data_IF_424562264760
#
_entry.id   IF_424562264760
#
_cell.length_a   1.000
_cell.length_b   1.000
_cell.length_c   1.000
_cell.angle_alpha   90.00
_cell.angle_beta   90.00
_cell.angle_gamma   90.00
#
_symmetry.space_group_name_H-M   'P 1'
#
loop_
_entity.id
_entity.type
_entity.pdbx_description
1 polymer ?
#
# COMPACT_ATOMS: atom_id res chain seq x y z
N UNK A 1 3.16 -36.04 10.09
CA UNK A 1 1.56 -35.39 10.01
C UNK A 1 1.55 -34.12 9.42
N UNK A 2 0.34 -34.27 8.30
CA UNK A 2 -0.16 -32.73 7.53
C UNK A 2 -0.65 -31.82 8.65
N UNK A 3 0.65 -30.78 8.72
CA UNK A 3 -0.04 -29.44 10.01
C UNK A 3 -1.51 -28.65 8.65
N UNK A 4 -2.70 -29.28 8.84
CA UNK A 4 -3.82 -28.67 8.53
C UNK A 4 -3.32 -27.23 9.42
N UNK A 5 -3.34 -26.12 9.04
CA UNK A 5 -2.77 -24.96 9.94
C UNK A 5 -4.81 -25.22 10.14
N UNK A 6 -4.94 -24.30 11.70
CA UNK A 6 -6.35 -24.08 12.20
C UNK A 6 -7.09 -23.46 11.20
N UNK A 7 -7.76 -24.19 10.38
CA UNK A 7 -8.40 -22.65 9.28
C UNK A 7 -9.39 -21.44 10.18
N UNK A 8 -9.31 -21.70 11.43
CA UNK A 8 -10.38 -21.11 12.22
C UNK A 8 -9.24 -19.70 13.25
N UNK A 9 -7.71 -19.52 12.32
CA UNK A 9 -7.36 -18.08 13.37
C UNK A 9 -7.87 -16.91 12.23
N UNK A 10 -8.68 -16.01 12.69
CA UNK A 10 -9.11 -15.09 11.91
C UNK A 10 -8.46 -13.63 12.05
N UNK A 11 -7.51 -13.65 11.46
CA UNK A 11 -6.69 -12.27 11.52
C UNK A 11 -6.97 -11.12 11.33
N UNK A 12 -7.92 -10.59 12.52
CA UNK A 12 -8.43 -9.27 12.19
C UNK A 12 -7.53 -7.69 12.20
N UNK A 13 -6.95 -7.86 11.03
CA UNK A 13 -5.88 -6.36 11.10
C UNK A 13 -6.82 -5.42 10.68
N UNK A 14 -7.29 -4.56 11.45
CA UNK A 14 -8.42 -2.72 10.96
C UNK A 14 -7.27 -1.91 10.73
N UNK A 15 -7.68 -1.42 9.21
CA UNK A 15 -6.46 -0.53 8.65
C UNK A 15 -7.48 0.60 9.30
N UNK A 16 -6.59 1.48 10.21
CA UNK A 16 -7.28 2.67 10.83
C UNK A 16 -7.01 3.75 9.59
N UNK A 17 -7.62 4.28 9.24
CA UNK A 17 -8.25 5.12 7.96
C UNK A 17 -7.91 6.79 8.64
N UNK A 18 -7.90 7.05 9.78
CA UNK A 18 -7.34 8.33 10.28
C UNK A 18 -6.20 8.29 11.46
N UNK A 19 -4.94 9.46 11.57
CA UNK A 19 -3.70 9.19 12.40
C UNK A 19 -4.47 9.25 13.87
N UNK A 20 -5.27 9.90 14.35
CA UNK A 20 -5.70 10.03 15.21
C UNK A 20 -6.69 9.40 16.41
N UNK A 21 -6.97 8.06 15.80
CA UNK A 21 -7.77 6.87 16.67
C UNK A 21 -7.24 5.93 17.09
N UNK A 22 -7.33 5.28 18.33
CA UNK A 22 -7.01 3.92 18.49
C UNK A 22 -7.87 2.79 18.41
N UNK A 23 -8.19 1.88 17.64
CA UNK A 23 -8.49 0.41 18.04
C UNK A 23 -9.24 -0.25 19.43
N UNK A 24 -10.31 -0.01 19.99
CA UNK A 24 -9.85 -0.62 21.75
C UNK A 24 -10.75 -2.46 20.64
N UNK A 25 -10.26 -3.60 20.75
CA UNK A 25 -10.69 -4.84 20.83
C UNK A 25 -11.50 -5.12 22.09
N UNK A 26 -12.68 -5.82 22.04
CA UNK A 26 -13.05 -6.36 23.50
C UNK A 26 -13.15 -7.80 22.52
N UNK A 27 -12.36 -8.94 23.41
CA UNK A 27 -12.32 -10.59 23.55
C UNK A 27 -12.80 -10.82 24.42
N UNK A 28 -14.04 -11.59 23.97
CA UNK A 28 -14.90 -12.14 24.70
C UNK A 28 -15.21 -14.01 24.43
N UNK A 29 -14.32 -14.16 25.66
CA UNK A 29 -14.07 -16.03 25.67
C UNK A 29 -15.68 -16.42 25.77
N UNK A 30 -16.22 -17.36 25.00
CA UNK A 30 -17.40 -17.67 24.47
C UNK A 30 -17.37 -19.61 25.18
N UNK A 31 -17.86 -20.09 25.73
CA UNK A 31 -18.20 -21.62 26.12
C UNK A 31 -18.48 -21.97 24.45
N UNK A 32 -19.18 -22.03 23.87
CA UNK A 32 -19.87 -22.36 22.64
C UNK A 32 -19.52 -21.81 21.69
N UNK A 33 -18.47 -21.48 21.03
CA UNK A 33 -18.89 -21.02 19.79
C UNK A 33 -18.84 -21.44 18.68
N UNK A 34 -19.48 -20.79 17.47
CA UNK A 34 -20.54 -20.96 16.48
C UNK A 34 -19.26 -20.29 15.49
N UNK A 35 -19.65 -20.51 14.11
CA UNK A 35 -19.64 -20.27 12.49
C UNK A 35 -20.23 -20.38 12.00
N UNK A 36 -20.04 -19.81 10.85
CA UNK A 36 -21.06 -19.31 9.90
C UNK A 36 -20.21 -19.28 8.34
N UNK A 37 -20.44 -20.66 7.65
CA UNK A 37 -19.90 -20.80 6.41
C UNK A 37 -21.47 -20.47 4.99
N UNK A 38 -20.72 -19.44 4.15
CA UNK A 38 -21.94 -19.09 3.11
C UNK A 38 -21.67 -20.33 2.08
N UNK A 39 -22.91 -21.45 1.91
CA UNK A 39 -22.95 -22.12 0.62
C UNK A 39 -22.75 -21.74 -0.75
N UNK A 40 -22.30 -22.06 -1.66
CA UNK A 40 -22.12 -21.99 -3.05
C UNK A 40 -23.30 -21.89 -3.73
N UNK A 41 -24.44 -22.63 -2.87
CA UNK A 41 -25.99 -23.15 -3.90
C UNK A 41 -26.39 -22.35 -4.23
N UNK A 42 -26.79 -22.27 -5.39
CA UNK A 42 -27.96 -21.22 -5.71
C UNK A 42 -29.33 -21.73 -5.92
N UNK A 43 -29.99 -20.47 -5.86
CA UNK A 43 -31.45 -20.75 -5.33
C UNK A 43 -32.28 -19.24 -6.03
N UNK A 44 -33.19 -19.00 -5.85
CA UNK A 44 -33.99 -18.02 -5.96
C UNK A 44 -35.43 -17.82 -5.58
N UNK A 45 -35.38 -16.52 -5.12
CA UNK A 45 -36.82 -16.32 -4.19
C UNK A 45 -37.89 -15.84 -5.08
N UNK A 46 -38.65 -16.37 -5.13
CA UNK A 46 -39.72 -16.28 -6.56
C UNK A 46 -40.28 -15.02 -6.27
N UNK A 47 -40.67 -14.22 -5.23
CA UNK A 47 -41.13 -12.93 -5.55
C UNK A 47 -40.50 -11.81 -5.78
N UNK A 48 -40.42 -11.01 -6.78
CA UNK A 48 -39.74 -10.05 -7.40
C UNK A 48 -39.24 -8.59 -6.51
N UNK A 49 -40.08 -8.86 -5.29
CA UNK A 49 -40.09 -8.00 -4.92
C UNK A 49 -38.87 -7.61 -3.38
N UNK A 50 -38.94 -9.08 -3.09
CA UNK A 50 -38.44 -9.22 -1.98
C UNK A 50 -36.75 -10.50 -2.43
N UNK A 51 -36.34 -10.74 -1.45
CA UNK A 51 -34.98 -11.76 -1.14
C UNK A 51 -35.16 -12.76 0.09
N UNK A 52 -34.63 -13.45 0.00
CA UNK A 52 -34.59 -14.81 0.82
C UNK A 52 -33.18 -14.89 1.70
N UNK A 53 -32.98 -15.09 2.92
CA UNK A 53 -31.71 -15.35 3.30
C UNK A 53 -32.14 -16.98 4.14
N UNK A 54 -31.49 -18.18 4.20
CA UNK A 54 -31.69 -18.97 4.27
C UNK A 54 -30.45 -19.65 5.28
N UNK A 55 -31.02 -19.87 6.35
CA UNK A 55 -29.74 -20.10 7.50
C UNK A 55 -29.97 -21.63 7.97
N UNK A 56 -29.44 -22.85 7.68
CA UNK A 56 -29.38 -23.91 8.25
C UNK A 56 -28.61 -24.20 9.56
N UNK A 57 -29.17 -25.07 10.50
CA UNK A 57 -27.34 -25.78 11.61
C UNK A 57 -28.61 -26.82 12.36
N UNK A 58 -27.90 -27.02 13.21
CA UNK A 58 -27.50 -28.27 14.17
C UNK A 58 -28.27 -28.15 15.38
N UNK A 59 -28.29 -26.08 15.75
CA UNK A 59 -28.21 -25.49 17.24
C UNK A 59 -29.55 -25.38 16.99
N UNK A 60 -30.38 -26.06 17.91
CA UNK A 60 -31.69 -26.13 18.61
C UNK A 60 -32.24 -24.81 19.35
N UNK A 61 -31.34 -23.96 19.62
CA UNK A 61 -31.56 -22.82 20.59
C UNK A 61 -30.94 -21.34 19.73
N UNK A 62 -30.76 -21.59 18.56
CA UNK A 62 -30.26 -20.23 17.52
C UNK A 62 -31.67 -19.74 17.27
N UNK A 63 -30.92 -18.20 17.91
CA UNK A 63 -31.86 -17.26 17.31
C UNK A 63 -31.30 -16.19 16.17
N UNK A 64 -32.05 -15.99 15.07
CA UNK A 64 -31.78 -15.00 14.45
C UNK A 64 -32.67 -13.67 14.34
N UNK A 65 -32.03 -12.26 14.19
CA UNK A 65 -32.36 -11.51 14.23
C UNK A 65 -32.05 -10.37 13.64
N UNK A 66 -33.28 -8.89 12.87
CA UNK A 66 -33.21 -8.29 12.09
C UNK A 66 -33.52 -6.98 12.79
N UNK A 67 -32.99 -5.95 12.10
CA UNK A 67 -33.45 -4.82 12.49
C UNK A 67 -35.18 -4.42 12.52
N UNK A 68 -36.40 -4.34 13.39
CA UNK A 68 -37.55 -4.05 12.69
C UNK A 68 -37.65 -3.22 11.60
N UNK A 69 -36.91 -2.14 11.65
CA UNK A 69 -37.40 -1.67 10.06
C UNK A 69 -36.99 -2.26 9.19
N UNK A 70 -35.89 -3.33 9.30
CA UNK A 70 -36.48 -3.99 7.35
C UNK A 70 -37.47 -4.61 7.16
N UNK A 71 -38.45 -4.67 8.20
CA UNK A 71 -39.80 -5.61 7.69
C UNK A 71 -39.56 -7.01 7.72
N UNK A 72 -38.00 -7.90 8.15
CA UNK A 72 -38.12 -8.95 7.41
C UNK A 72 -38.98 -9.89 8.26
N UNK A 73 -39.65 -10.91 7.38
CA UNK A 73 -40.21 -12.11 8.05
C UNK A 73 -39.85 -12.97 8.23
N UNK A 74 -39.69 -13.26 9.41
CA UNK A 74 -38.32 -14.78 10.22
C UNK A 74 -39.29 -16.07 10.45
N UNK A 75 -39.37 -17.03 9.79
CA UNK A 75 -39.62 -18.38 9.90
C UNK A 75 -39.32 -19.17 10.19
N UNK A 76 -38.92 -20.04 11.25
CA UNK A 76 -37.99 -21.01 11.18
C UNK A 76 -38.72 -22.74 11.43
N UNK A 77 -38.39 -23.38 10.62
CA UNK A 77 -38.37 -25.38 10.22
C UNK A 77 -37.89 -25.72 11.34
N UNK A 78 -38.39 -27.00 11.60
CA UNK A 78 -37.58 -28.43 12.27
C UNK A 78 -37.70 -29.32 10.88
N UNK A 79 -36.54 -29.82 10.42
CA UNK A 79 -36.72 -30.81 9.59
C UNK A 79 -35.26 -31.81 10.12
N UNK A 80 -36.00 -32.98 10.52
CA UNK A 80 -34.75 -34.15 11.28
C UNK A 80 -34.23 -33.17 12.15
N UNK A 81 -32.90 -33.42 12.47
CA UNK A 81 -31.45 -33.11 13.34
C UNK A 81 -31.64 -31.70 13.10
N UNK A 82 -32.07 -30.81 12.03
CA UNK A 82 -31.89 -29.27 11.42
C UNK A 82 -32.66 -28.68 11.45
N UNK A 83 -32.56 -27.57 12.42
CA UNK A 83 -32.92 -26.39 12.45
C UNK A 83 -32.63 -25.55 10.89
N UNK A 84 -34.22 -24.97 10.62
CA UNK A 84 -33.86 -23.91 9.17
C UNK A 84 -34.39 -22.56 9.78
N UNK A 85 -34.01 -21.69 9.41
CA UNK A 85 -34.44 -20.12 9.35
C UNK A 85 -34.31 -19.69 8.09
N UNK A 86 -35.75 -19.47 7.45
CA UNK A 86 -35.64 -18.10 6.32
C UNK A 86 -36.33 -16.92 6.72
N UNK A 87 -35.05 -15.70 6.46
CA UNK A 87 -35.51 -14.63 6.71
C UNK A 87 -35.66 -13.92 5.37
N UNK A 88 -36.64 -13.53 5.14
CA UNK A 88 -37.50 -12.99 4.10
C UNK A 88 -37.50 -11.78 4.53
N UNK A 89 -36.81 -10.69 3.47
CA UNK A 89 -37.10 -9.35 3.77
C UNK A 89 -37.45 -8.43 2.16
N UNK A 90 -37.88 -7.05 2.20
CA UNK A 90 -38.56 -5.96 0.85
C UNK A 90 -37.20 -5.47 0.66
N UNK A 91 -36.60 -5.99 -0.54
CA UNK A 91 -35.35 -4.92 -1.22
C UNK A 91 -35.58 -3.66 -1.02
N UNK A 92 -36.73 -3.10 -1.04
CA UNK A 92 -37.11 -1.69 -1.49
C UNK A 92 -36.55 -0.78 0.05
N UNK A 93 -36.77 -1.54 1.00
CA UNK A 93 -36.15 -1.08 2.03
C UNK A 93 -34.72 -0.68 2.24
N UNK A 94 -34.15 -1.79 1.50
CA UNK A 94 -32.86 -1.40 1.90
C UNK A 94 -32.24 -0.16 0.42
N UNK A 95 -33.11 -0.02 -0.39
CA UNK A 95 -32.83 0.86 -1.59
C UNK A 95 -33.09 2.01 -1.58
N UNK A 96 -34.20 1.99 -0.59
CA UNK A 96 -34.57 3.31 0.01
C UNK A 96 -33.50 4.25 0.87
N UNK A 97 -32.89 3.28 1.79
CA UNK A 97 -31.82 3.73 2.46
C UNK A 97 -31.00 4.10 1.81
N UNK A 98 -30.39 3.19 0.96
CA UNK A 98 -28.76 3.73 -0.20
C UNK A 98 -29.32 4.65 -0.73
N UNK A 99 -30.73 5.28 -1.10
CA UNK A 99 -30.70 6.52 -2.48
C UNK A 99 -30.62 7.50 -1.28
N UNK A 100 -31.08 7.36 0.03
CA UNK A 100 -30.70 8.12 0.85
C UNK A 100 -29.23 8.68 1.59
N UNK A 101 -28.42 7.95 1.20
CA UNK A 101 -26.94 8.18 1.41
C UNK A 101 -26.33 8.60 -0.29
N UNK A 102 -26.78 8.23 -1.43
CA UNK A 102 -26.62 8.73 -2.52
C UNK A 102 -27.09 9.80 -2.70
N UNK A 103 -28.23 10.46 -2.18
CA UNK A 103 -28.47 12.10 -2.39
C UNK A 103 -27.76 12.88 -1.48
N UNK A 104 -27.18 12.12 -0.33
CA UNK A 104 -26.56 12.98 0.69
C UNK A 104 -25.01 13.63 -0.51
N UNK A 105 -24.88 12.30 -0.68
CA UNK A 105 -23.22 12.21 -1.41
C UNK A 105 -23.37 13.17 -2.57
N UNK A 106 -24.01 13.01 -3.50
CA UNK A 106 -24.62 13.97 -4.21
C UNK A 106 -24.37 15.30 -3.74
N UNK A 107 -25.34 15.83 -2.86
CA UNK A 107 -25.11 17.28 -2.33
C UNK A 107 -23.69 17.16 -2.11
N UNK A 108 -23.08 17.02 -0.97
CA UNK A 108 -21.80 16.76 -0.93
C UNK A 108 -20.96 17.56 -1.65
N UNK A 109 -20.66 16.34 -3.08
CA UNK A 109 -19.71 16.66 -4.39
C UNK A 109 -20.14 17.91 -4.78
N UNK A 110 -21.85 18.35 -5.17
CA UNK A 110 -21.94 19.56 -5.75
C UNK A 110 -21.56 20.54 -4.63
N UNK A 111 -21.69 20.39 -3.40
CA UNK A 111 -21.03 21.51 -2.46
C UNK A 111 -19.60 21.72 -2.65
N UNK A 112 -18.83 20.32 -3.02
CA UNK A 112 -17.49 20.65 -3.16
C UNK A 112 -17.12 21.44 -4.29
N UNK A 113 -17.61 20.87 -5.22
CA UNK A 113 -17.53 21.86 -6.50
C UNK A 113 -17.98 23.22 -7.23
N UNK A 114 -18.41 23.80 -6.21
CA UNK A 114 -18.90 25.19 -6.41
C UNK A 114 -17.90 26.64 -6.11
N UNK A 115 -17.32 26.47 -7.19
CA UNK A 115 -15.90 27.41 -7.40
C UNK A 115 -16.30 29.18 -7.65
N UNK A 116 -17.51 29.50 -6.87
CA UNK A 116 -17.88 30.52 -7.21
C UNK A 116 -17.09 31.62 -5.95
N UNK A 117 -16.56 33.12 -6.69
CA UNK A 117 -16.62 33.91 -5.85
C UNK A 117 -16.98 34.46 -4.99
N UNK A 118 -17.28 33.50 -3.80
CA UNK A 118 -17.78 33.74 -2.34
C UNK A 118 -17.56 34.48 -1.38
N UNK A 119 -18.23 35.40 -0.81
CA UNK A 119 -18.17 36.80 0.33
C UNK A 119 -17.14 35.54 1.83
N UNK A 120 -16.65 36.72 2.72
CA UNK A 120 -16.69 35.49 3.77
C UNK A 120 -17.58 35.05 4.18
N UNK A 121 -18.97 35.40 4.75
CA UNK A 121 -20.10 35.07 5.42
C UNK A 121 -20.42 34.09 4.71
N UNK A 122 -20.49 33.68 2.87
CA UNK A 122 -21.02 32.33 2.05
C UNK A 122 -20.14 31.22 2.67
N UNK A 123 -19.18 31.64 2.50
CA UNK A 123 -18.06 30.50 2.61
C UNK A 123 -18.32 29.48 4.40
N UNK A 124 -18.42 30.65 5.06
CA UNK A 124 -18.68 30.10 6.54
C UNK A 124 -19.97 29.27 7.08
N UNK A 125 -21.00 30.09 6.01
CA UNK A 125 -22.49 29.40 5.64
C UNK A 125 -22.24 27.82 4.78
N UNK A 126 -21.65 27.61 3.42
CA UNK A 126 -20.96 26.54 3.13
C UNK A 126 -20.05 25.53 3.86
N UNK A 127 -19.35 26.48 4.87
CA UNK A 127 -18.99 25.11 6.17
C UNK A 127 -19.97 25.02 6.80
N UNK A 128 -20.63 25.33 7.33
CA UNK A 128 -21.77 24.71 8.24
C UNK A 128 -22.30 23.75 7.84
N UNK A 129 -23.07 23.76 6.21
CA UNK A 129 -23.61 23.11 6.12
C UNK A 129 -22.72 21.75 5.33
N UNK A 130 -21.71 21.29 5.05
CA UNK A 130 -20.98 20.82 4.46
C UNK A 130 -21.00 19.97 5.95
N UNK A 131 -20.80 20.33 7.11
CA UNK A 131 -20.75 19.48 8.56
C UNK A 131 -21.71 19.04 9.26
N UNK A 132 -23.11 19.32 8.77
CA UNK A 132 -24.16 19.03 8.41
C UNK A 132 -24.45 18.08 8.03
N UNK A 133 -24.49 17.81 6.84
CA UNK A 133 -24.07 17.00 5.29
C UNK A 133 -23.54 16.20 5.95
N UNK A 134 -22.21 16.22 6.45
CA UNK A 134 -21.25 14.65 7.20
C UNK A 134 -21.63 14.24 8.40
N UNK A 135 -22.34 14.76 9.06
CA UNK A 135 -23.11 14.20 10.18
C UNK A 135 -24.15 13.42 9.66
N UNK A 136 -24.91 14.15 9.04
CA UNK A 136 -25.88 12.96 8.32
C UNK A 136 -25.72 11.87 7.39
N UNK A 137 -24.71 12.13 6.86
CA UNK A 137 -23.59 11.00 5.96
C UNK A 137 -23.26 9.68 7.04
N UNK A 138 -22.84 10.40 8.39
CA UNK A 138 -22.40 9.29 9.56
C UNK A 138 -23.41 8.59 9.76
N UNK A 139 -24.59 9.72 9.92
CA UNK A 139 -25.92 9.17 10.79
C UNK A 139 -26.57 8.02 9.45
N UNK A 140 -27.37 8.01 8.67
CA UNK A 140 -27.11 7.19 7.24
C UNK A 140 -26.25 5.94 7.23
N UNK A 141 -25.18 5.98 7.54
CA UNK A 141 -24.36 5.43 6.68
C UNK A 141 -24.28 4.21 8.03
N UNK A 142 -24.55 4.62 9.18
CA UNK A 142 -24.42 3.76 10.71
C UNK A 142 -25.99 3.23 10.67
N UNK A 143 -26.70 3.87 9.98
CA UNK A 143 -28.52 3.51 9.55
C UNK A 143 -28.44 2.08 8.71
N UNK A 144 -27.70 2.39 7.33
CA UNK A 144 -27.81 1.58 6.27
C UNK A 144 -27.59 0.28 7.22
N UNK A 145 -25.85 0.02 7.85
CA UNK A 145 -25.44 -0.77 8.49
C UNK A 145 -26.04 -1.62 9.47
N UNK A 146 -27.18 -0.81 10.49
CA UNK A 146 -27.84 -1.28 11.18
C UNK A 146 -28.93 -2.25 11.03
N UNK A 147 -28.97 -1.85 9.57
CA UNK A 147 -30.66 -2.19 9.16
C UNK A 147 -30.46 -3.34 7.77
N UNK A 148 -29.35 -3.12 7.04
CA UNK A 148 -28.77 -4.69 6.68
C UNK A 148 -27.89 -5.48 7.10
N UNK A 149 -27.91 -5.34 8.78
CA UNK A 149 -27.35 -6.76 9.70
C UNK A 149 -28.06 -7.41 10.21
N UNK A 150 -27.92 -9.13 9.51
CA UNK A 150 -28.55 -10.02 10.17
C UNK A 150 -27.91 -10.51 11.41
N UNK A 151 -28.29 -10.34 12.36
CA UNK A 151 -27.36 -11.06 13.64
C UNK A 151 -28.23 -12.85 13.75
N UNK A 152 -26.97 -13.46 14.36
CA UNK A 152 -27.23 -14.89 14.51
C UNK A 152 -26.28 -15.44 15.95
N UNK A 153 -27.22 -15.45 16.78
CA UNK A 153 -26.56 -16.05 17.92
C UNK A 153 -27.30 -16.94 18.80
N UNK A 154 -26.80 -18.00 20.16
CA UNK A 154 -27.11 -18.56 20.73
C UNK A 154 -26.94 -18.67 22.40
N UNK A 155 -27.48 -19.22 23.31
CA UNK A 155 -26.79 -19.18 24.40
C UNK A 155 -25.32 -19.58 24.79
N UNK A 156 -24.45 -18.72 25.06
CA UNK A 156 -23.57 -19.29 25.67
C UNK A 156 -22.53 -19.43 24.55
N UNK A 157 -22.48 -18.68 23.06
CA UNK A 157 -22.19 -18.47 21.65
C UNK A 157 -21.76 -16.92 21.56
N UNK A 158 -20.73 -17.02 21.02
CA UNK A 158 -20.45 -15.52 19.85
C UNK A 158 -21.72 -14.92 18.75
N UNK A 159 -21.46 -13.71 18.95
CA UNK A 159 -22.50 -13.21 17.46
C UNK A 159 -22.23 -13.22 16.36
N UNK A 160 -22.67 -13.63 15.49
CA UNK A 160 -22.18 -13.75 14.14
C UNK A 160 -23.25 -12.60 13.53
N UNK A 161 -23.01 -12.18 12.02
CA UNK A 161 -23.02 -11.01 11.85
C UNK A 161 -23.37 -10.98 10.18
N UNK A 162 -25.14 -11.27 9.09
CA UNK A 162 -24.16 -11.36 8.09
C UNK A 162 -24.92 -10.03 7.52
N UNK A 163 -23.84 -9.67 6.33
CA UNK A 163 -24.53 -8.21 5.35
C UNK A 163 -25.34 -8.94 4.57
N UNK A 164 -26.64 -8.09 4.33
CA UNK A 164 -27.40 -8.49 3.45
C UNK A 164 -27.80 -7.19 2.44
N UNK A 165 -27.05 -6.17 2.24
CA UNK A 165 -26.77 -4.61 1.82
C UNK A 165 -27.05 -5.02 0.37
N UNK A 166 -26.10 -5.79 -0.31
CA UNK A 166 -25.66 -6.42 -1.46
C UNK A 166 -26.98 -7.14 -2.13
N UNK A 167 -27.83 -7.71 -1.50
CA UNK A 167 -28.75 -8.35 -1.89
C UNK A 167 -29.72 -8.06 -3.18
N UNK A 168 -30.03 -8.13 -3.90
CA UNK A 168 -30.83 -8.01 -4.69
C UNK A 168 -32.04 -8.98 -5.15
N UNK A 169 -32.98 -8.34 -5.69
CA UNK A 169 -34.69 -8.85 -5.77
C UNK A 169 -34.38 -10.60 -6.68
N UNK A 170 -35.07 -11.08 -5.98
CA UNK A 170 -35.48 -12.61 -5.99
C UNK A 170 -34.25 -13.50 -5.61
N UNK A 171 -33.05 -12.78 -4.89
CA UNK A 171 -31.56 -13.37 -4.59
C UNK A 171 -32.51 -13.96 -3.42
N UNK A 172 -31.60 -15.97 -3.28
CA UNK A 172 -31.67 -16.65 -2.07
C UNK A 172 -30.24 -16.75 -2.11
N UNK A 173 -29.76 -16.41 -0.88
CA UNK A 173 -28.55 -17.28 0.05
C UNK A 173 -28.42 -18.32 0.59
N UNK A 174 -27.82 -18.88 0.92
CA UNK A 174 -27.69 -19.96 1.85
C UNK A 174 -26.54 -19.95 2.93
N UNK A 175 -26.64 -19.89 3.84
CA UNK A 175 -25.73 -20.02 5.42
C UNK A 175 -26.02 -21.56 5.97
N UNK A 176 -24.74 -21.65 6.39
CA UNK A 176 -24.76 -23.19 7.03
C UNK A 176 -23.77 -22.24 8.47
N UNK A 177 -24.90 -22.32 10.01
CA UNK A 177 -24.55 -22.20 11.25
C UNK A 177 -23.88 -23.69 12.04
N UNK A 178 -22.77 -23.48 12.64
CA UNK A 178 -21.95 -24.79 12.89
C UNK A 178 -21.48 -24.67 14.51
N UNK A 179 -21.44 -25.32 15.19
CA UNK A 179 -20.67 -25.08 16.50
C UNK A 179 -19.36 -25.71 15.82
N UNK A 180 -17.95 -24.48 16.59
CA UNK A 180 -16.40 -24.56 16.23
C UNK A 180 -16.17 -25.51 16.96
N UNK A 181 -15.63 -27.04 16.09
CA UNK A 181 -15.13 -27.67 16.80
C UNK A 181 -13.65 -26.85 17.17
N UNK A 182 -13.71 -26.78 18.59
CA UNK A 182 -12.19 -26.52 18.67
C UNK A 182 -11.47 -27.56 19.27
N UNK A 183 -10.97 -28.25 18.16
CA UNK A 183 -9.83 -29.52 18.39
C UNK A 183 -8.73 -29.30 19.91
N UNK A 184 -8.77 -28.87 20.92
CA UNK A 184 -7.87 -29.22 22.06
C UNK A 184 -6.84 -30.24 21.01
N UNK A 185 -5.54 -29.60 20.66
CA UNK A 185 -4.57 -30.20 20.27
C UNK A 185 -4.10 -30.77 21.77
N UNK A 186 -4.86 -32.11 21.98
CA UNK A 186 -3.94 -32.56 22.70
C UNK A 186 -2.42 -33.06 22.28
N UNK A 187 -1.75 -32.36 23.18
CA UNK A 187 -0.41 -32.35 22.75
C UNK A 187 0.39 -34.03 23.36
N UNK A 188 0.29 -34.90 22.46
CA UNK A 188 0.75 -36.24 23.20
C UNK A 188 1.93 -36.03 24.11
N UNK A 189 2.68 -35.22 23.60
CA UNK A 189 4.26 -34.12 24.21
C UNK A 189 4.58 -33.07 24.62
N UNK A 190 5.04 -32.73 25.63
CA UNK A 190 5.62 -31.95 25.86
C UNK A 190 6.60 -31.24 24.68
N UNK A 191 7.56 -32.20 24.27
CA UNK A 191 8.49 -31.70 23.16
C UNK A 191 7.39 -31.32 21.56
N UNK A 192 6.39 -32.16 21.77
CA UNK A 192 5.55 -31.64 20.77
C UNK A 192 4.68 -30.38 20.37
N UNK A 193 4.37 -29.81 21.95
CA UNK A 193 3.37 -28.40 22.26
C UNK A 193 4.89 -27.36 21.80
N UNK A 194 6.12 -27.58 22.11
CA UNK A 194 6.76 -26.65 22.07
C UNK A 194 7.12 -26.54 20.64
N UNK A 195 6.96 -27.21 19.88
CA UNK A 195 7.13 -27.59 18.44
C UNK A 195 6.06 -26.72 17.90
N UNK A 196 4.73 -26.88 18.20
CA UNK A 196 3.41 -26.64 17.63
C UNK A 196 3.97 -25.36 17.93
N UNK A 197 4.27 -24.35 19.48
CA UNK A 197 4.33 -23.25 19.38
C UNK A 197 5.59 -22.46 19.01
N UNK A 198 6.40 -23.42 18.45
CA UNK A 198 7.79 -22.41 18.03
C UNK A 198 7.56 -22.15 16.43
N UNK A 199 6.53 -23.05 15.62
CA UNK A 199 6.21 -23.17 14.16
C UNK A 199 5.16 -21.56 14.05
N UNK A 200 4.32 -21.67 15.70
CA UNK A 200 3.09 -20.47 15.16
C UNK A 200 4.19 -19.24 15.55
N UNK A 201 5.13 -19.13 16.27
CA UNK A 201 6.02 -18.19 16.24
C UNK A 201 6.74 -17.60 15.45
N UNK A 202 7.10 -18.73 14.63
CA UNK A 202 8.27 -18.58 13.34
C UNK A 202 7.37 -18.08 12.35
N UNK A 203 5.85 -18.42 12.17
CA UNK A 203 5.23 -17.45 11.14
C UNK A 203 4.73 -16.34 11.42
N UNK A 204 4.73 -16.16 12.79
CA UNK A 204 4.30 -14.68 12.87
C UNK A 204 5.62 -13.95 12.45
N UNK A 205 6.81 -14.07 12.68
CA UNK A 205 7.89 -13.69 11.98
C UNK A 205 8.52 -13.11 13.37
N UNK A 206 8.28 -13.92 14.69
CA UNK A 206 9.28 -14.23 15.92
C UNK A 206 10.30 -14.88 16.03
N UNK A 207 11.52 -14.71 15.50
CA UNK A 207 12.10 -15.58 15.34
C UNK A 207 12.88 -16.12 16.51
N UNK A 208 13.36 -14.51 17.59
CA UNK A 208 14.03 -14.75 18.89
C UNK A 208 13.16 -16.03 19.67
N UNK A 209 11.96 -15.98 19.80
CA UNK A 209 10.79 -16.93 20.57
C UNK A 209 10.73 -18.30 19.80
N UNK A 210 10.67 -17.99 18.64
CA UNK A 210 10.31 -19.28 18.00
C UNK A 210 11.55 -20.18 18.51
N UNK A 211 13.17 -19.73 18.19
CA UNK A 211 14.19 -20.11 18.33
C UNK A 211 14.21 -20.81 19.75
N UNK A 212 13.66 -20.17 20.97
CA UNK A 212 13.56 -20.45 22.20
C UNK A 212 12.73 -21.88 22.50
N UNK A 213 11.10 -21.29 22.01
CA UNK A 213 10.74 -22.34 21.94
C UNK A 213 11.00 -24.04 21.13
N UNK A 214 12.05 -24.38 20.01
CA UNK A 214 12.62 -24.99 19.49
C UNK A 214 13.37 -25.82 20.38
N UNK A 215 14.29 -24.64 21.21
CA UNK A 215 15.13 -25.21 22.08
C UNK A 215 14.75 -25.71 23.16
N UNK A 216 13.48 -25.01 23.87
CA UNK A 216 12.63 -25.76 25.06
C UNK A 216 12.15 -27.62 24.42
N UNK A 217 11.83 -27.24 23.14
CA UNK A 217 11.37 -28.90 22.50
C UNK A 217 12.79 -29.68 22.64
N UNK A 218 13.38 -29.15 22.25
CA UNK A 218 15.32 -29.84 22.50
C UNK A 218 15.54 -30.31 23.82
N UNK A 219 15.12 -29.63 24.42
CA UNK A 219 15.42 -30.00 26.21
C UNK A 219 14.09 -30.45 26.99
N UNK A 220 13.05 -31.16 26.30
CA UNK A 220 11.81 -31.90 26.97
C UNK A 220 12.21 -33.09 27.31
N UNK A 221 11.80 -33.76 28.23
CA UNK A 221 11.97 -34.92 28.70
C UNK A 221 11.78 -36.23 27.94
N UNK A 222 10.46 -35.76 27.50
CA UNK A 222 9.67 -36.45 25.94
C UNK A 222 10.60 -36.48 24.66
N UNK A 223 11.67 -36.30 24.40
CA UNK A 223 12.15 -35.52 22.74
C UNK A 223 12.44 -36.78 22.33
N UNK A 224 11.84 -37.34 21.28
CA UNK A 224 12.40 -38.66 20.71
C UNK A 224 13.35 -38.47 19.74
N UNK A 225 14.37 -38.86 19.53
CA UNK A 225 15.62 -39.52 19.30
C UNK A 225 15.56 -38.70 17.53
N UNK A 226 14.26 -39.65 16.90
CA UNK A 226 14.11 -39.05 15.49
C UNK A 226 13.78 -37.86 15.22
N UNK A 227 13.39 -37.36 15.87
CA UNK A 227 12.89 -35.52 15.62
C UNK A 227 13.99 -34.54 15.83
N UNK A 228 15.21 -34.72 16.79
CA UNK A 228 15.95 -34.35 16.90
C UNK A 228 16.81 -33.31 15.77
N UNK A 229 17.19 -34.13 14.64
CA UNK A 229 17.59 -33.27 13.38
C UNK A 229 16.28 -32.50 13.00
N UNK A 230 15.52 -32.58 13.09
CA UNK A 230 14.19 -31.16 12.46
C UNK A 230 14.11 -30.24 13.56
N UNK A 231 14.52 -30.57 14.95
CA UNK A 231 14.14 -29.40 15.57
C UNK A 231 15.61 -28.58 15.40
N UNK A 232 16.82 -29.46 15.31
CA UNK A 232 17.95 -28.56 15.17
C UNK A 232 17.75 -28.30 13.55
N UNK A 233 17.20 -28.15 12.91
CA UNK A 233 16.82 -27.48 11.83
C UNK A 233 16.43 -26.54 11.33
N UNK A 234 14.83 -26.20 11.78
CA UNK A 234 13.87 -25.23 13.01
C UNK A 234 14.69 -23.99 13.67
N UNK A 235 15.90 -24.36 14.43
CA UNK A 235 16.47 -23.72 15.07
C UNK A 235 17.66 -23.24 14.06
N UNK A 236 18.36 -23.77 12.98
CA UNK A 236 19.30 -23.23 12.18
C UNK A 236 18.33 -22.14 11.14
N UNK A 237 17.26 -22.63 10.46
CA UNK A 237 16.31 -21.40 10.29
C UNK A 237 16.32 -20.72 11.28
N UNK A 238 15.79 -20.59 11.93
CA UNK A 238 15.33 -19.30 13.44
C UNK A 238 16.64 -18.10 13.12
N UNK A 239 17.69 -18.85 13.49
CA UNK A 239 19.27 -18.50 13.27
C UNK A 239 19.61 -17.45 12.57
N UNK A 240 19.10 -18.01 10.88
CA UNK A 240 19.35 -17.79 9.60
C UNK A 240 18.85 -16.22 9.27
N UNK A 241 17.47 -16.36 9.75
CA UNK A 241 16.27 -15.43 10.01
C UNK A 241 16.89 -14.34 10.57
N UNK A 242 16.84 -14.73 11.79
CA UNK A 242 17.51 -13.52 13.20
C UNK A 242 18.53 -12.70 12.59
N UNK A 243 19.38 -13.55 11.76
CA UNK A 243 21.37 -13.24 11.29
C UNK A 243 20.57 -11.78 10.67
N UNK A 244 19.71 -12.29 9.03
CA UNK A 244 19.63 -11.59 8.06
C UNK A 244 18.58 -10.32 8.27
N UNK A 245 17.54 -10.01 9.39
CA UNK A 245 16.96 -9.14 9.85
C UNK A 245 18.10 -8.10 10.64
N UNK A 246 18.91 -8.77 11.10
CA UNK A 246 19.77 -7.87 11.62
C UNK A 246 20.71 -7.17 11.18
N UNK A 247 21.32 -7.93 9.72
CA UNK A 247 22.23 -7.13 8.70
C UNK A 247 21.31 -6.38 7.97
N UNK A 248 20.00 -6.30 7.60
CA UNK A 248 19.07 -5.18 7.18
C UNK A 248 19.14 -4.39 7.91
N UNK A 249 18.26 -4.51 9.15
CA UNK A 249 18.27 -3.89 9.77
C UNK A 249 19.52 -2.79 10.28
N UNK A 250 20.23 -2.82 10.05
CA UNK A 250 21.81 -2.36 9.85
C UNK A 250 21.83 -1.56 8.87
N UNK A 251 21.89 -1.96 7.89
CA UNK A 251 21.66 -1.08 6.62
C UNK A 251 21.19 -0.46 6.99
N UNK A 252 19.89 -0.18 6.72
CA UNK A 252 18.73 0.46 6.93
C UNK A 252 18.73 1.69 8.02
N UNK A 253 19.52 1.52 8.85
CA UNK A 253 20.54 2.82 10.15
C UNK A 253 20.95 3.29 9.48
N UNK A 254 22.14 2.55 8.83
CA UNK A 254 23.32 3.25 8.13
C UNK A 254 22.43 4.43 6.92
N UNK A 255 21.51 3.98 6.48
CA UNK A 255 20.83 4.91 5.31
C UNK A 255 20.63 6.38 6.36
N UNK A 256 19.81 5.79 7.34
CA UNK A 256 19.49 6.44 8.24
C UNK A 256 20.42 7.75 8.92
N UNK A 257 21.55 7.08 9.82
CA UNK A 257 22.25 8.00 9.71
C UNK A 257 22.92 8.75 8.69
N UNK A 258 23.09 8.49 7.33
CA UNK A 258 23.98 9.51 6.75
C UNK A 258 22.86 10.38 5.82
N UNK A 259 21.35 10.04 6.37
CA UNK A 259 20.86 11.15 6.05
C UNK A 259 20.58 12.74 6.97
N UNK A 260 20.76 11.63 8.27
CA UNK A 260 20.60 12.80 9.15
C UNK A 260 22.35 13.98 9.53
N UNK A 261 23.18 12.99 8.98
CA UNK A 261 24.55 13.64 8.66
C UNK A 261 24.87 14.33 7.18
N UNK A 262 23.68 14.48 6.99
CA UNK A 262 23.67 15.15 5.33
C UNK A 262 24.91 14.80 4.08
N UNK A 263 25.34 13.73 4.26
CA UNK A 263 26.22 12.92 3.77
C UNK A 263 25.73 11.46 3.50
N UNK A 264 24.62 11.61 2.62
CA UNK A 264 24.25 10.23 1.89
C UNK A 264 24.52 10.87 0.85
N UNK A 265 25.04 9.91 0.00
CA UNK A 265 25.45 10.06 -1.03
C UNK A 265 24.74 8.72 -1.51
N UNK A 266 23.87 8.66 -3.11
CA UNK A 266 23.02 7.56 -3.42
C UNK A 266 23.88 6.24 -4.04
N UNK A 267 25.31 6.61 -3.92
CA UNK A 267 26.10 5.04 -3.70
C UNK A 267 25.96 4.38 -2.58
N UNK A 268 26.36 5.00 -1.40
CA UNK A 268 26.00 4.24 -0.26
C UNK A 268 24.77 4.05 0.25
N UNK A 269 24.19 5.24 -0.19
CA UNK A 269 22.61 4.74 0.02
C UNK A 269 21.67 3.43 -0.95
N UNK A 270 22.40 3.13 -1.85
CA UNK A 270 22.11 2.20 -2.81
C UNK A 270 22.98 0.87 -2.43
N UNK A 271 24.26 0.82 -1.82
CA UNK A 271 24.69 -0.19 -1.14
C UNK A 271 24.51 -0.88 -0.01
N UNK A 272 24.16 0.31 0.79
CA UNK A 272 23.50 -0.10 2.08
C UNK A 272 21.86 -0.73 1.41
N UNK A 273 20.91 -0.14 0.61
CA UNK A 273 19.55 -0.41 0.10
C UNK A 273 19.75 -1.79 0.07
N UNK A 274 20.72 -2.50 -1.14
CA UNK A 274 21.27 -3.46 -1.77
C UNK A 274 21.63 -4.90 -0.86
N UNK A 275 22.49 -4.55 0.13
CA UNK A 275 22.64 -5.17 1.08
C UNK A 275 21.20 -5.59 1.92
N UNK A 276 19.88 -4.68 2.43
CA UNK A 276 19.23 -4.82 2.77
C UNK A 276 18.20 -5.78 2.12
N UNK A 277 18.38 -5.41 0.84
CA UNK A 277 17.50 -5.72 -0.50
C UNK A 277 17.67 -7.09 -0.35
N UNK A 278 18.87 -7.75 -0.62
CA UNK A 278 19.79 -9.08 -0.74
C UNK A 278 19.31 -9.94 0.61
N UNK A 279 19.19 -9.45 1.06
CA UNK A 279 19.09 -10.24 2.71
C UNK A 279 17.07 -10.62 3.13
N UNK A 280 16.22 -9.59 2.77
CA UNK A 280 15.21 -9.75 2.77
C UNK A 280 15.23 -11.31 1.48
N UNK A 281 15.07 -10.76 0.17
CA UNK A 281 15.45 -11.88 -0.84
C UNK A 281 15.32 -13.30 -0.37
N UNK A 282 16.42 -13.27 0.50
CA UNK A 282 17.07 -14.52 1.13
C UNK A 282 15.94 -15.48 1.81
N UNK A 283 15.62 -14.08 2.85
CA UNK A 283 14.58 -14.64 3.89
C UNK A 283 13.37 -15.55 3.26
N UNK A 284 13.01 -14.51 2.12
CA UNK A 284 11.84 -14.40 1.26
C UNK A 284 11.60 -16.15 0.43
N UNK A 285 13.02 -16.06 -0.19
CA UNK A 285 12.66 -17.36 -0.94
C UNK A 285 13.17 -18.86 -0.33
N UNK A 286 14.15 -18.16 0.91
CA UNK A 286 14.43 -19.73 1.51
C UNK A 286 14.03 -20.27 2.40
N UNK A 287 13.38 -18.98 3.27
CA UNK A 287 12.84 -19.19 4.67
C UNK A 287 11.28 -18.88 5.43
N UNK A 288 11.03 -17.65 4.31
CA UNK A 288 9.95 -17.28 5.25
C UNK A 288 9.02 -16.74 3.86
N UNK A 289 8.04 -17.00 3.60
CA UNK A 289 7.29 -16.91 1.81
C UNK A 289 6.41 -15.67 2.30
N UNK A 290 6.65 -14.87 3.54
CA UNK A 290 5.93 -13.45 3.85
C UNK A 290 6.07 -12.50 2.83
N UNK A 291 4.77 -11.83 2.51
CA UNK A 291 4.95 -10.50 1.43
C UNK A 291 4.82 -9.57 1.99
N UNK A 292 5.23 -9.27 3.26
CA UNK A 292 5.85 -8.29 4.05
C UNK A 292 7.55 -8.16 3.79
N UNK A 293 8.16 -9.11 3.54
CA UNK A 293 9.86 -8.87 3.27
C UNK A 293 9.61 -7.98 1.84
N UNK A 294 8.47 -8.88 0.39
CA UNK A 294 8.43 -8.27 -0.36
C UNK A 294 8.03 -6.41 -0.66
N UNK A 295 7.13 -6.27 0.97
CA UNK A 295 7.32 -4.64 0.57
C UNK A 295 7.86 -4.05 0.50
N UNK A 296 8.97 -4.89 1.46
CA UNK A 296 10.19 -4.16 2.49
C UNK A 296 11.20 -4.10 1.16
N UNK A 297 11.52 -4.57 0.19
CA UNK A 297 12.38 -5.00 -1.08
C UNK A 297 11.50 -3.72 -1.59
N UNK A 298 10.09 -3.71 -2.48
CA UNK A 298 9.98 -2.76 -3.16
C UNK A 298 9.77 -1.36 -2.57
N UNK A 299 9.78 -1.45 -1.35
CA UNK A 299 10.36 -0.15 -0.65
C UNK A 299 12.05 0.86 -0.53
N UNK A 300 12.85 -0.59 -0.65
CA UNK A 300 13.91 0.00 -0.86
C UNK A 300 14.22 0.17 -2.36
N UNK A 301 13.75 -0.30 -2.86
CA UNK A 301 14.14 -0.31 -4.65
C UNK A 301 13.48 1.17 -4.98
N UNK A 302 12.26 1.38 -4.44
CA UNK A 302 11.45 2.89 -5.13
C UNK A 302 12.62 3.66 -4.32
N UNK A 303 12.98 3.99 -3.20
CA UNK A 303 13.83 4.40 -2.31
C UNK A 303 15.66 4.70 -3.61
N UNK A 304 15.73 3.57 -3.97
CA UNK A 304 16.82 3.56 -5.25
C UNK A 304 16.29 4.46 -6.08
N UNK A 305 15.22 3.92 -6.73
CA UNK A 305 14.53 5.00 -8.27
C UNK A 305 14.28 6.50 -8.08
N UNK A 306 13.97 6.75 -6.74
CA UNK A 306 13.66 8.33 -6.36
C UNK A 306 14.70 9.30 -5.99
N UNK A 307 15.72 8.69 -6.79
CA UNK A 307 16.96 9.53 -6.18
C UNK A 307 17.37 10.03 -7.41
N UNK A 308 17.08 11.89 -7.44
CA UNK A 308 17.77 12.17 -8.74
C UNK A 308 18.98 12.21 -9.10
N UNK A 309 19.01 12.72 -10.32
CA UNK A 309 20.97 12.30 -10.94
C UNK A 309 20.98 13.76 -11.00
N UNK A 310 22.17 14.61 -10.07
CA UNK A 310 22.89 15.45 -10.10
C UNK A 310 23.43 15.63 -10.93
N UNK A 311 23.45 16.91 -11.99
CA UNK A 311 24.30 17.37 -12.74
C UNK A 311 24.69 18.76 -12.46
N UNK A 312 26.40 19.03 -12.77
CA UNK A 312 26.67 19.81 -12.31
C UNK A 312 27.75 20.46 -13.58
N UNK A 313 26.91 21.70 -14.06
CA UNK A 313 27.68 22.26 -15.19
C UNK A 313 28.76 23.78 -15.03
N UNK A 314 30.01 22.87 -15.94
CA UNK A 314 30.59 24.48 -15.35
C UNK A 314 31.37 25.42 -16.55
N UNK A 315 30.53 26.04 -16.82
CA UNK A 315 30.82 26.57 -18.26
C UNK A 315 31.46 27.81 -18.46
N UNK A 316 32.59 27.48 -19.57
CA UNK A 316 33.51 28.26 -20.18
C UNK A 316 33.52 28.52 -21.35
N UNK A 317 34.51 30.06 -21.53
CA UNK A 317 34.46 30.43 -23.14
C UNK A 317 35.54 29.32 -23.87
N UNK A 318 35.70 29.86 -24.80
CA UNK A 318 36.86 28.75 -25.25
C UNK A 318 37.74 29.46 -26.51
N UNK A 319 38.43 29.88 -26.38
CA UNK A 319 39.74 31.02 -27.09
C UNK A 319 40.31 29.70 -27.94
N UNK A 320 40.67 30.79 -29.22
CA UNK A 320 41.15 29.94 -30.40
C UNK A 320 42.18 28.42 -30.18
N UNK A 321 43.17 28.83 -28.81
CA UNK A 321 43.63 27.41 -28.41
C UNK A 321 43.79 27.23 -26.79
N UNK A 322 42.80 27.98 -25.93
CA UNK A 322 42.90 27.86 -24.52
C UNK A 322 41.19 28.12 -23.87
N UNK A 323 41.38 27.70 -22.58
CA UNK A 323 40.39 28.33 -22.19
C UNK A 323 40.17 29.47 -21.61
N UNK A 324 39.01 30.40 -21.79
CA UNK A 324 39.03 31.42 -21.58
C UNK A 324 38.28 31.51 -20.11
N UNK A 325 37.02 33.05 -20.13
CA UNK A 325 36.73 33.43 -18.97
C UNK A 325 35.52 32.57 -18.61
N UNK A 326 34.88 32.48 -17.05
CA UNK A 326 33.58 31.39 -16.65
C UNK A 326 32.09 32.57 -17.76
N UNK A 327 31.48 31.88 -18.02
CA UNK A 327 30.10 32.54 -18.85
C UNK A 327 29.03 32.21 -17.60
N UNK A 328 28.36 34.01 -17.05
CA UNK A 328 27.50 33.58 -16.18
C UNK A 328 26.31 33.62 -16.85
N UNK A 329 24.85 33.35 -16.50
CA UNK A 329 23.91 33.51 -16.85
C UNK A 329 23.40 33.05 -18.05
N UNK A 330 24.45 31.57 -18.19
CA UNK A 330 23.60 30.78 -19.08
C UNK A 330 22.59 29.96 -18.73
N UNK A 331 21.13 30.29 -19.65
CA UNK A 331 20.24 29.97 -18.97
C UNK A 331 20.46 27.72 -20.24
N UNK A 332 20.09 27.05 -18.84
CA UNK A 332 19.82 25.87 -19.15
C UNK A 332 18.65 25.05 -19.33
N UNK A 333 18.65 24.53 -20.82
CA UNK A 333 16.46 24.00 -21.21
C UNK A 333 16.57 22.64 -21.68
N UNK A 334 15.90 21.45 -20.64
CA UNK A 334 15.87 20.34 -21.34
C UNK A 334 14.79 20.17 -21.79
N UNK A 335 15.25 19.31 -23.05
CA UNK A 335 14.40 18.92 -24.27
C UNK A 335 13.68 17.55 -24.23
N UNK A 336 12.60 17.64 -23.81
CA UNK A 336 11.53 16.41 -24.17
C UNK A 336 10.64 15.59 -25.14
N UNK A 337 10.53 16.44 -26.31
CA UNK A 337 10.14 16.18 -27.56
C UNK A 337 10.80 14.82 -28.22
N UNK A 338 9.35 14.19 -28.86
CA UNK A 338 10.08 13.34 -29.79
C UNK A 338 11.15 13.56 -30.92
N UNK A 339 10.36 14.43 -31.66
CA UNK A 339 11.66 14.96 -33.08
C UNK A 339 12.79 15.07 -32.83
N UNK A 340 14.16 14.45 -33.42
CA UNK A 340 15.29 14.37 -33.32
C UNK A 340 15.94 15.81 -33.31
N UNK A 341 16.39 16.59 -32.80
CA UNK A 341 16.58 17.86 -33.01
C UNK A 341 18.40 17.68 -33.27
N UNK A 342 18.93 19.06 -34.07
CA UNK A 342 20.03 18.65 -35.01
C UNK A 342 20.60 19.94 -34.03
N UNK A 343 22.34 20.13 -33.83
CA UNK A 343 22.78 21.95 -33.16
C UNK A 343 22.34 22.56 -33.91
N UNK A 344 22.48 22.88 -35.48
CA UNK A 344 22.22 23.81 -36.46
C UNK A 344 20.50 24.33 -36.45
N UNK A 345 19.70 23.52 -35.26
CA UNK A 345 18.33 23.69 -35.06
C UNK A 345 18.42 25.58 -34.42
N UNK A 346 19.87 25.64 -33.95
CA UNK A 346 19.65 26.40 -32.59
C UNK A 346 20.62 27.47 -33.43
N UNK A 347 21.07 27.76 -34.42
CA UNK A 347 21.94 28.51 -34.88
C UNK A 347 21.93 30.38 -34.47
N UNK A 348 20.83 30.76 -33.92
CA UNK A 348 20.74 31.98 -33.83
C UNK A 348 19.58 31.92 -32.45
N UNK A 349 19.40 33.21 -31.80
CA UNK A 349 18.64 33.14 -30.74
C UNK A 349 16.88 33.83 -31.35
N UNK A 350 17.13 34.13 -32.48
CA UNK A 350 16.07 34.54 -32.83
C UNK A 350 15.26 33.03 -33.75
N UNK A 351 15.66 31.81 -34.07
CA UNK A 351 15.30 30.52 -33.90
C UNK A 351 14.72 30.19 -33.07
N UNK A 352 15.49 30.15 -31.77
CA UNK A 352 15.32 29.47 -29.99
C UNK A 352 14.03 30.08 -29.94
N UNK A 353 13.91 31.36 -29.80
CA UNK A 353 12.49 32.41 -29.29
C UNK A 353 11.05 32.00 -30.67
N UNK A 354 11.41 31.31 -31.70
CA UNK A 354 10.35 30.85 -33.11
C UNK A 354 10.44 29.62 -31.95
N UNK A 355 10.38 28.88 -32.45
CA UNK A 355 10.95 27.23 -31.16
C UNK A 355 9.63 27.28 -30.28
N UNK A 356 10.27 27.87 -29.13
CA UNK A 356 9.76 28.18 -27.99
C UNK A 356 8.35 28.92 -27.76
N UNK A 357 8.16 29.33 -28.50
CA UNK A 357 6.58 29.63 -29.45
C UNK A 357 5.85 28.79 -30.14
N UNK A 358 6.19 28.21 -30.95
CA UNK A 358 5.51 26.81 -31.48
C UNK A 358 5.20 25.41 -30.57
N UNK A 359 6.39 25.15 -29.86
CA UNK A 359 6.52 23.94 -29.07
C UNK A 359 7.50 23.99 -27.77
N UNK A 360 6.27 25.14 -26.98
CA UNK A 360 7.11 25.38 -25.66
C UNK A 360 6.84 24.33 -24.39
N UNK A 361 5.93 23.59 -24.94
CA UNK A 361 5.58 22.15 -24.07
C UNK A 361 6.67 21.23 -23.65
N UNK A 362 7.23 21.09 -24.90
CA UNK A 362 8.72 20.46 -25.36
C UNK A 362 10.15 20.62 -24.46
N UNK A 363 9.78 21.89 -23.97
CA UNK A 363 11.23 22.35 -23.41
C UNK A 363 10.87 22.88 -21.61
N UNK A 364 11.57 22.93 -20.93
CA UNK A 364 11.89 23.28 -19.89
C UNK A 364 12.91 23.75 -19.24
N UNK A 365 13.15 24.80 -18.56
CA UNK A 365 14.49 25.12 -18.10
C UNK A 365 14.95 24.74 -17.13
N UNK A 366 15.77 24.29 -16.74
CA UNK A 366 16.14 23.23 -15.10
C UNK A 366 17.48 24.14 -14.71
N UNK A 367 17.81 25.46 -15.26
CA UNK A 367 18.98 25.79 -14.29
C UNK A 367 19.61 26.94 -15.03
N UNK A 368 19.92 27.50 -14.07
CA UNK A 368 21.13 29.59 -14.91
C UNK A 368 22.53 29.39 -14.08
N UNK A 369 23.48 29.46 -14.60
CA UNK A 369 24.85 29.96 -14.46
C UNK A 369 24.97 30.63 -13.32
N UNK A 370 25.63 30.63 -12.49
CA UNK A 370 25.74 31.76 -11.75
C UNK A 370 27.36 32.55 -11.91
N UNK A 371 27.74 33.52 -11.21
CA UNK A 371 29.24 34.23 -12.00
C UNK A 371 30.21 33.45 -11.76
N UNK A 372 30.25 32.28 -11.44
CA UNK A 372 31.47 31.25 -11.81
C UNK A 372 31.48 30.08 -13.01
N UNK A 373 30.05 30.86 -13.42
CA UNK A 373 29.78 29.96 -14.83
C UNK A 373 29.32 28.62 -14.53
N UNK A 374 28.71 28.71 -13.07
CA UNK A 374 28.26 27.13 -12.30
C UNK A 374 26.51 27.17 -12.47
N UNK A 375 26.35 25.90 -12.67
CA UNK A 375 25.19 25.51 -12.80
C UNK A 375 24.95 24.06 -11.80
N UNK A 376 23.96 24.13 -11.11
CA UNK A 376 23.97 22.57 -10.57
C UNK A 376 22.27 22.24 -10.83
N UNK A 377 21.58 21.17 -11.42
CA UNK A 377 20.60 20.55 -11.60
C UNK A 377 20.07 19.66 -11.47
N UNK A 378 18.89 18.85 -11.19
CA UNK A 378 18.29 17.93 -10.51
C UNK A 378 17.25 17.07 -12.08
N UNK A 379 17.95 16.19 -12.35
CA UNK A 379 17.14 15.13 -13.20
C UNK A 379 16.27 14.26 -12.44
N UNK A 380 14.76 13.79 -13.11
CA UNK A 380 14.26 12.51 -13.32
C UNK A 380 14.83 11.93 -13.81
N UNK A 381 15.20 10.69 -12.87
CA UNK A 381 15.22 9.48 -13.95
C UNK A 381 14.35 8.52 -14.14
N UNK A 382 13.56 9.04 -13.84
CA UNK A 382 12.18 8.47 -14.80
C UNK A 382 11.34 8.80 -15.87
N UNK A 383 11.70 10.19 -15.87
CA UNK A 383 11.98 10.77 -17.12
C UNK A 383 12.89 12.02 -17.66
N UNK A 384 13.87 11.30 -18.12
CA UNK A 384 15.10 12.31 -18.56
C UNK A 384 14.68 12.62 -19.94
N UNK A 385 15.53 13.77 -20.49
CA UNK A 385 15.13 14.42 -21.55
C UNK A 385 16.11 13.92 -22.37
N UNK A 386 15.68 14.30 -24.17
CA UNK A 386 16.23 14.05 -24.84
C UNK A 386 17.20 14.26 -25.45
N UNK A 387 17.68 15.74 -25.09
CA UNK A 387 19.09 16.51 -24.78
C UNK A 387 18.63 17.86 -24.04
N UNK A 388 20.42 18.71 -24.10
CA UNK A 388 20.47 19.93 -23.27
C UNK A 388 20.52 21.01 -24.11
N UNK A 389 20.29 21.95 -23.64
CA UNK A 389 20.49 23.10 -24.69
C UNK A 389 21.24 24.61 -23.64
N UNK A 390 21.80 24.88 -24.11
CA UNK A 390 22.93 25.73 -23.17
C UNK A 390 22.72 27.28 -23.84
N UNK A 391 21.74 28.48 -23.87
CA UNK A 391 21.62 29.34 -24.33
C UNK A 391 22.28 30.77 -23.62
N UNK A 392 23.30 31.39 -24.06
CA UNK A 392 24.09 32.27 -23.42
C UNK A 392 23.08 33.49 -23.70
N UNK A 393 23.33 34.80 -22.32
CA UNK A 393 22.84 35.84 -22.31
C UNK A 393 23.11 36.53 -23.90
N UNK A 394 21.68 37.06 -24.33
CA UNK A 394 21.57 37.82 -25.55
C UNK A 394 22.08 38.62 -26.37
N UNK A 395 23.21 39.54 -25.34
CA UNK A 395 24.19 40.37 -25.76
C UNK A 395 25.69 39.65 -26.19
N UNK A 396 26.12 38.67 -25.41
CA UNK A 396 27.01 37.81 -25.90
C UNK A 396 26.80 37.30 -27.15
N UNK A 397 28.07 37.27 -27.58
CA UNK A 397 28.57 36.77 -29.41
C UNK A 397 28.35 35.18 -29.42
N UNK A 398 28.84 34.57 -28.35
CA UNK A 398 28.57 33.11 -27.74
C UNK A 398 27.70 32.46 -28.57
N UNK A 399 27.53 31.11 -29.07
CA UNK A 399 26.38 30.61 -29.89
C UNK A 399 25.61 29.69 -28.70
N UNK A 400 24.47 29.31 -29.35
CA UNK A 400 23.20 28.34 -28.57
C UNK A 400 24.32 26.93 -28.58
N UNK A 401 24.85 25.95 -27.84
CA UNK A 401 24.53 24.90 -28.07
C UNK A 401 23.88 23.73 -27.29
N UNK A 402 23.54 22.75 -28.53
CA UNK A 402 23.07 21.91 -27.68
C UNK A 402 23.49 20.56 -27.72
N UNK A 403 23.22 19.46 -26.86
CA UNK A 403 23.59 18.55 -26.90
C UNK A 403 22.86 17.26 -26.67
N UNK A 404 22.83 16.05 -27.35
CA UNK A 404 22.12 14.62 -26.66
C UNK A 404 22.52 14.35 -25.08
N UNK A 405 21.43 13.97 -24.47
CA UNK A 405 21.86 13.46 -23.23
C UNK A 405 22.49 12.22 -22.66
N UNK A 406 22.68 11.90 -24.12
CA UNK A 406 23.66 10.38 -24.01
C UNK A 406 25.30 10.90 -24.34
N UNK A 407 25.39 11.84 -25.45
CA UNK A 407 26.38 12.42 -25.69
C UNK A 407 26.81 13.47 -24.31
N UNK A 408 26.47 13.71 -23.70
CA UNK A 408 26.56 14.52 -22.73
C UNK A 408 26.95 13.65 -21.50
N UNK A 409 26.05 12.25 -21.09
CA UNK A 409 26.47 11.75 -20.21
C UNK A 409 27.86 10.62 -20.70
N UNK A 410 28.32 10.86 -21.76
CA UNK A 410 29.85 9.88 -22.13
C UNK A 410 30.76 10.54 -21.92
N UNK A 411 30.64 12.71 -22.02
CA UNK A 411 31.68 13.21 -22.06
C UNK A 411 31.24 13.41 -20.41
N UNK A 412 30.69 13.63 -19.96
CA UNK A 412 30.84 14.37 -18.27
C UNK A 412 31.42 13.16 -17.40
N UNK A 413 32.64 13.68 -16.62
CA UNK A 413 33.62 13.29 -15.64
C UNK A 413 32.78 13.04 -14.18
N UNK A 414 32.84 12.46 -13.02
CA UNK A 414 32.26 12.58 -12.01
C UNK A 414 31.86 10.71 -11.84
N UNK A 415 30.63 10.74 -10.52
CA UNK A 415 30.04 9.79 -10.17
C UNK A 415 29.12 8.90 -11.14
N UNK A 416 28.79 8.36 -10.88
CA UNK A 416 27.15 7.69 -11.33
C UNK A 416 25.85 8.57 -10.77
N UNK A 417 26.33 9.59 -9.75
CA UNK A 417 25.58 10.29 -8.89
C UNK A 417 25.72 12.08 -9.31
N UNK A 418 26.68 12.44 -9.33
CA UNK A 418 26.85 14.01 -9.52
C UNK A 418 27.79 13.93 -10.74
N UNK A 419 27.35 14.10 -12.03
CA UNK A 419 27.70 14.41 -12.81
C UNK A 419 28.44 15.48 -12.98
N UNK A 420 29.60 15.32 -13.20
CA UNK A 420 30.31 16.95 -13.38
C UNK A 420 30.75 17.02 -14.84
N UNK A 421 30.15 18.29 -15.39
CA UNK A 421 30.14 18.46 -17.08
C UNK A 421 31.10 19.67 -17.25
N UNK A 422 32.14 19.85 -18.11
CA UNK A 422 33.04 21.23 -18.42
C UNK A 422 32.17 21.40 -19.93
N UNK A 423 31.62 22.36 -19.67
CA UNK A 423 30.74 22.82 -21.45
C UNK A 423 31.71 23.88 -21.99
N UNK A 424 32.53 23.46 -22.81
CA UNK A 424 33.01 24.60 -24.01
C UNK A 424 32.24 25.55 -24.88
N UNK A 425 31.94 26.84 -24.75
CA UNK A 425 30.77 27.26 -25.42
C UNK A 425 32.13 28.14 -26.26
N UNK A 426 31.29 28.92 -28.14
CA UNK A 426 32.09 29.20 -28.61
C UNK A 426 31.30 30.73 -29.50
#
# INVERSE_FOLDING_TARGET
MTSVGSAYTTNFVASLKQKDYLNAYRIEVVPNPIQIDKEKRTGAHMNASEAELEIRTIIHDLQVECNPNLNAVISRKNIDDQVIFSVVFPIKVIRDAEKVLEDIHKKLEISANDFSEKSKDEIDKQIMYEKELDKKRTEAESYLKLLSDVRIYADSTNILSVDISDMGPREKRYYVVMPLVVIKKEYATESSAFMSEGRGLYEMRKYKEARTAFQSALEAKDMEPDMRPNILESIAFCDSCIQYEKIAALAIQEIANMKKQGNATQQKVAEYANIAINRYQKIYQEYNTDEIYNRRIEKLEGLISDMPLKIKFTIVEWRTLSEGDYIPDVEIWAYYGTPSISSSTFSSDRRFERMMKNESFNYKQIGVSNQQGIAETELDRTNLPEGIIFRPNKKSNIKINYMSLADLIRQAGGTYMEKQFRLKMY
#
